data_IF_656849011966
#
_entry.id   IF_656849011966
#
_cell.length_a   1.000
_cell.length_b   1.000
_cell.length_c   1.000
_cell.angle_alpha   90.00
_cell.angle_beta   90.00
_cell.angle_gamma   90.00
#
_symmetry.space_group_name_H-M   'P 1'
#
loop_
_entity.id
_entity.type
_entity.pdbx_description
1 polymer ?
#
# COMPACT_ATOMS: atom_id res chain seq x y z
N UNK A 1 -4.15 -3.33 3.91
CA UNK A 1 -4.41 -3.52 2.28
C UNK A 1 -2.89 -4.20 2.27
N UNK A 2 -3.29 -5.48 1.20
CA UNK A 2 -2.40 -6.63 1.59
C UNK A 2 -1.61 -6.86 -0.36
N UNK A 3 -0.81 -7.12 -0.78
CA UNK A 3 0.03 -7.86 -2.06
C UNK A 3 0.12 -8.98 -1.49
N UNK A 4 0.77 -9.75 -2.81
CA UNK A 4 1.09 -11.20 -2.57
C UNK A 4 2.80 -11.51 -3.13
N UNK A 5 3.38 -11.78 -2.63
CA UNK A 5 4.55 -11.96 -2.32
C UNK A 5 4.77 -13.62 -2.65
N UNK A 6 5.33 -13.70 -4.12
CA UNK A 6 5.89 -15.41 -4.63
C UNK A 6 7.50 -15.54 -4.01
N UNK A 7 7.59 -16.60 -3.27
CA UNK A 7 8.91 -16.89 -2.86
C UNK A 7 8.89 -18.17 -3.79
N UNK A 8 10.34 -17.80 -4.23
CA UNK A 8 11.19 -18.90 -5.01
C UNK A 8 12.83 -19.45 -4.60
N UNK A 9 12.86 -20.36 -3.81
CA UNK A 9 14.32 -21.08 -2.94
C UNK A 9 15.63 -21.04 -4.55
N UNK A 10 16.49 -20.37 -4.27
CA UNK A 10 17.76 -20.23 -5.14
C UNK A 10 18.82 -20.43 -3.99
N UNK A 11 19.31 -21.57 -3.82
CA UNK A 11 20.02 -22.26 -3.23
C UNK A 11 20.30 -21.98 -1.78
N UNK A 12 20.52 -20.95 -0.67
CA UNK A 12 20.47 -20.86 0.11
C UNK A 12 19.55 -19.63 0.79
N UNK A 13 19.33 -18.95 -0.45
CA UNK A 13 18.16 -17.91 -0.45
C UNK A 13 17.17 -18.10 -1.03
N UNK A 14 16.21 -17.20 -0.39
CA UNK A 14 14.89 -17.48 -1.01
C UNK A 14 14.58 -15.95 -1.43
N UNK A 15 14.67 -15.68 -3.12
CA UNK A 15 13.95 -14.89 -3.79
C UNK A 15 12.27 -14.06 -3.19
N UNK A 16 12.20 -13.13 -3.25
CA UNK A 16 10.54 -12.58 -2.78
C UNK A 16 10.26 -11.38 -4.06
N UNK A 17 9.73 -11.91 -4.88
CA UNK A 17 8.86 -11.06 -5.82
C UNK A 17 7.60 -10.30 -5.60
N UNK A 18 7.27 -9.48 -6.21
CA UNK A 18 5.36 -9.03 -6.23
C UNK A 18 5.12 -8.90 -7.57
N UNK A 19 4.27 -10.05 -7.73
CA UNK A 19 3.74 -9.87 -9.48
C UNK A 19 2.85 -8.54 -9.98
N UNK A 20 2.24 -8.47 -8.67
CA UNK A 20 1.86 -6.83 -9.24
C UNK A 20 2.14 -5.73 -9.13
N UNK A 21 4.09 -5.89 -8.08
CA UNK A 21 4.66 -5.07 -8.75
C UNK A 21 6.00 -5.34 -9.24
N UNK A 22 6.00 -4.26 -10.50
CA UNK A 22 7.10 -4.95 -11.63
C UNK A 22 8.27 -4.36 -11.20
N UNK A 23 9.72 -5.49 -11.04
CA UNK A 23 10.91 -4.62 -10.43
C UNK A 23 11.11 -4.82 -8.78
N UNK A 24 9.64 -4.66 -8.42
CA UNK A 24 9.96 -4.89 -6.54
C UNK A 24 10.22 -6.38 -6.67
N UNK A 25 11.37 -6.52 -6.18
CA UNK A 25 12.04 -7.84 -5.64
C UNK A 25 12.91 -7.58 -4.90
N UNK A 26 13.50 -8.89 -3.14
CA UNK A 26 14.21 -8.88 -3.05
C UNK A 26 14.53 -10.19 -2.35
N UNK A 27 15.47 -10.67 -1.51
CA UNK A 27 15.99 -12.18 -1.10
C UNK A 27 15.75 -12.18 0.75
N UNK A 28 15.68 -13.27 0.98
CA UNK A 28 15.61 -13.31 2.42
C UNK A 28 17.04 -14.55 2.34
N UNK A 29 17.86 -14.62 3.58
CA UNK A 29 18.79 -15.75 3.71
C UNK A 29 18.31 -17.11 5.12
N UNK A 30 17.78 -16.31 5.81
CA UNK A 30 16.45 -17.08 6.44
C UNK A 30 15.57 -16.87 6.52
N UNK A 31 14.50 -18.11 7.32
CA UNK A 31 13.34 -17.72 6.61
C UNK A 31 12.26 -17.50 7.88
N UNK A 32 13.07 -16.74 8.83
CA UNK A 32 12.59 -16.07 9.76
C UNK A 32 12.45 -14.89 9.77
N UNK A 33 13.23 -14.14 8.71
CA UNK A 33 13.27 -13.04 8.10
C UNK A 33 12.52 -12.55 6.31
N UNK A 34 11.92 -13.56 6.25
CA UNK A 34 11.03 -13.61 4.55
C UNK A 34 9.98 -12.43 4.82
N UNK A 35 9.05 -12.28 6.35
CA UNK A 35 7.93 -11.26 6.26
C UNK A 35 8.34 -9.85 6.53
N UNK A 36 9.62 -9.47 6.93
CA UNK A 36 10.18 -8.33 7.18
C UNK A 36 10.72 -7.84 6.22
N UNK A 37 11.90 -8.85 5.57
CA UNK A 37 12.47 -8.35 4.35
C UNK A 37 11.69 -8.13 2.91
N UNK A 38 10.27 -8.76 2.79
CA UNK A 38 9.28 -8.43 2.10
C UNK A 38 8.52 -7.71 2.17
N UNK A 39 7.97 -7.12 3.20
CA UNK A 39 7.03 -5.95 3.77
C UNK A 39 8.12 -4.70 3.66
N UNK A 40 9.78 -4.47 4.23
CA UNK A 40 10.50 -3.28 3.48
C UNK A 40 10.88 -3.36 2.36
N UNK A 41 10.64 -4.13 1.21
CA UNK A 41 11.00 -4.28 0.24
C UNK A 41 9.94 -3.21 -1.05
N UNK A 42 8.75 -4.28 -0.47
CA UNK A 42 7.27 -3.54 -1.25
C UNK A 42 7.05 -2.03 -0.69
N UNK A 43 7.41 -1.75 0.84
CA UNK A 43 7.17 -0.27 1.16
C UNK A 43 7.79 0.66 0.82
N UNK A 44 9.33 0.33 0.74
CA UNK A 44 9.88 1.06 0.02
C UNK A 44 9.88 1.41 -1.66
N UNK A 45 9.58 0.54 -2.41
CA UNK A 45 9.19 0.41 -3.49
C UNK A 45 7.71 1.09 -4.10
N UNK A 46 6.36 0.98 -2.96
CA UNK A 46 5.11 1.94 -2.93
C UNK A 46 5.86 3.08 -2.85
N UNK A 47 6.75 3.46 -1.87
CA UNK A 47 6.59 5.10 -1.51
C UNK A 47 7.27 5.48 -2.53
N UNK A 48 8.60 5.32 -2.95
CA UNK A 48 9.20 5.66 -4.36
C UNK A 48 8.43 6.06 -5.54
N UNK A 49 7.46 5.42 -5.87
CA UNK A 49 6.29 5.87 -6.61
C UNK A 49 5.45 6.73 -5.99
N UNK A 50 5.12 6.92 -4.46
CA UNK A 50 4.31 7.82 -3.95
C UNK A 50 5.48 9.50 -4.56
N UNK A 51 6.20 9.43 -4.37
CA UNK A 51 7.73 10.61 -4.35
C UNK A 51 7.54 10.64 -5.85
N UNK A 52 7.52 9.72 -6.58
CA UNK A 52 7.73 10.01 -8.05
C UNK A 52 6.71 10.51 -8.39
N UNK A 53 5.60 10.60 -8.19
CA UNK A 53 3.99 11.39 -8.71
C UNK A 53 3.27 10.23 -8.96
N UNK A 54 4.39 9.10 -9.54
CA UNK A 54 3.66 7.66 -10.54
C UNK A 54 2.30 7.33 -9.34
N UNK A 55 1.55 6.44 -10.15
CA UNK A 55 0.56 5.46 -8.98
C UNK A 55 0.95 4.47 -9.67
N UNK A 56 1.49 3.71 -8.21
CA UNK A 56 1.86 2.75 -8.78
C UNK A 56 0.44 1.03 -8.58
N UNK A 57 0.84 0.34 -8.83
CA UNK A 57 -0.71 -1.01 -9.07
C UNK A 57 -1.26 -0.81 -7.72
N UNK A 58 -2.44 -1.08 -8.58
CA UNK A 58 -3.44 -1.77 -7.05
C UNK A 58 -2.74 -3.26 -7.01
N UNK A 59 -3.35 -4.00 -5.51
CA UNK A 59 -3.04 -5.12 -5.41
C UNK A 59 -4.34 -5.93 -6.12
N UNK A 60 -3.85 -7.17 -7.08
CA UNK A 60 -4.55 -7.62 -7.55
C UNK A 60 -5.79 -8.14 -6.49
N UNK A 61 -6.91 -8.96 -6.60
CA UNK A 61 -7.72 -9.70 -5.99
C UNK A 61 -6.99 -11.24 -6.31
N UNK A 62 -6.29 -11.58 -6.58
CA UNK A 62 -5.46 -12.90 -6.79
C UNK A 62 -5.48 -13.71 -5.82
N UNK A 63 -6.15 -14.69 -5.59
CA UNK A 63 -6.27 -15.68 -4.60
C UNK A 63 -5.10 -16.20 -4.33
N UNK A 64 -4.65 -15.79 -2.81
CA UNK A 64 -3.37 -16.72 -2.62
C UNK A 64 -3.17 -18.24 -2.87
N UNK A 65 -4.07 -18.71 -3.19
CA UNK A 65 -4.45 -20.34 -3.23
C UNK A 65 -4.44 -20.94 -4.70
N UNK A 66 -4.52 -20.01 -5.74
CA UNK A 66 -4.95 -20.14 -7.00
C UNK A 66 -3.35 -20.38 -7.75
N UNK A 67 -2.27 -21.22 -7.93
CA UNK A 67 -1.27 -21.62 -8.87
C UNK A 67 -1.25 -22.82 -9.05
N UNK A 68 -0.72 -23.50 -10.09
CA UNK A 68 -0.02 -24.40 -10.16
C UNK A 68 1.16 -24.54 -10.26
N UNK A 69 2.07 -23.72 -9.57
CA UNK A 69 3.35 -23.10 -9.42
C UNK A 69 3.83 -23.86 -8.29
N UNK A 70 4.59 -24.09 -7.73
CA UNK A 70 5.53 -24.78 -7.14
C UNK A 70 5.95 -24.03 -5.82
N UNK A 71 6.00 -22.68 -6.44
CA UNK A 71 5.86 -20.93 -5.69
C UNK A 71 5.17 -20.79 -4.62
N UNK A 72 5.88 -21.37 -3.31
CA UNK A 72 5.20 -20.96 -2.19
C UNK A 72 4.53 -19.22 -2.01
N UNK A 73 3.40 -18.70 -1.84
CA UNK A 73 2.83 -17.78 -1.85
C UNK A 73 2.42 -16.88 -0.63
N UNK A 74 2.88 -15.88 -0.03
CA UNK A 74 2.75 -15.00 1.22
C UNK A 74 1.87 -13.98 0.93
N UNK A 75 1.08 -13.11 1.85
CA UNK A 75 0.08 -12.02 1.98
C UNK A 75 1.20 -11.38 2.47
N UNK A 76 1.50 -10.18 2.27
CA UNK A 76 2.32 -9.02 2.84
C UNK A 76 1.46 -8.20 3.05
N UNK A 77 1.29 -7.21 4.69
CA UNK A 77 0.55 -6.21 4.86
C UNK A 77 1.53 -5.26 4.69
N UNK A 78 1.19 -3.94 4.25
CA UNK A 78 2.31 -3.34 4.23
C UNK A 78 1.00 -1.94 5.20
N UNK A 79 2.26 -0.91 6.08
CA UNK A 79 1.67 0.25 6.59
C UNK A 79 0.74 0.50 6.62
N UNK A 80 -0.54 1.15 7.87
CA UNK A 80 -1.95 1.43 7.42
C UNK A 80 -1.91 2.84 6.62
N UNK A 81 -0.74 3.84 7.22
CA UNK A 81 -0.76 5.13 6.58
C UNK A 81 -0.29 5.05 5.14
N UNK A 82 0.82 4.53 5.25
CA UNK A 82 1.00 3.88 3.69
C UNK A 82 -0.03 3.60 2.63
N UNK A 83 -0.40 2.50 3.52
CA UNK A 83 -2.13 2.08 2.47
C UNK A 83 -3.50 3.20 2.48
N UNK A 84 -3.44 4.13 3.47
CA UNK A 84 -4.30 5.10 3.42
C UNK A 84 -3.88 6.11 2.13
N UNK A 85 -2.78 6.27 2.42
CA UNK A 85 -1.88 7.48 1.32
C UNK A 85 -2.34 7.03 -0.67
N UNK A 86 -2.20 5.30 -0.78
CA UNK A 86 -2.50 4.95 -1.62
C UNK A 86 -3.66 4.93 -2.34
N UNK A 87 -5.16 4.36 -0.90
CA UNK A 87 -6.14 4.70 -1.59
C UNK A 87 -6.61 5.77 -1.86
N UNK A 88 -6.05 7.05 -1.01
CA UNK A 88 -6.37 8.30 -1.61
C UNK A 88 -6.46 9.02 -2.88
N UNK A 89 -5.05 8.27 -3.21
CA UNK A 89 -4.13 8.82 -4.67
C UNK A 89 -5.36 7.77 -5.60
N UNK A 90 -5.22 6.87 -5.73
CA UNK A 90 -5.95 6.24 -6.52
C UNK A 90 -7.79 6.25 -6.70
N UNK A 91 -8.37 7.09 -5.49
CA UNK A 91 -9.69 6.84 -5.42
C UNK A 91 -9.96 8.36 -5.98
N UNK A 92 -8.78 9.62 -6.25
CA UNK A 92 -8.81 10.50 -6.95
C UNK A 92 -8.18 10.79 -8.37
N UNK A 93 -7.45 9.83 -9.05
CA UNK A 93 -6.63 9.27 -10.27
C UNK A 93 -8.57 8.68 -10.48
N UNK A 94 -8.95 7.58 -10.12
CA UNK A 94 -10.55 7.41 -10.41
C UNK A 94 -11.15 7.81 -11.18
N UNK A 95 -11.28 9.23 -10.49
CA UNK A 95 -12.41 9.94 -10.77
C UNK A 95 -11.62 11.44 -11.69
N UNK A 96 -10.52 11.26 -12.14
CA UNK A 96 -9.95 12.00 -12.90
C UNK A 96 -9.55 13.38 -12.44
N UNK A 97 -9.44 13.28 -11.03
CA UNK A 97 -9.32 14.86 -10.49
C UNK A 97 -7.98 15.51 -10.24
N UNK A 98 -7.60 16.14 -10.73
CA UNK A 98 -6.49 16.95 -9.98
C UNK A 98 -6.24 17.16 -8.63
N UNK A 99 -5.46 17.53 -7.46
CA UNK A 99 -5.02 17.97 -6.46
C UNK A 99 -5.60 19.63 -6.05
N UNK A 100 -5.50 19.87 -6.73
CA UNK A 100 -6.58 21.52 -6.90
C UNK A 100 -7.79 21.21 -7.23
N UNK A 101 -8.37 20.58 -8.12
CA UNK A 101 -9.62 20.39 -8.20
C UNK A 101 -10.20 19.16 -6.69
N UNK A 102 -9.93 18.30 -6.17
CA UNK A 102 -10.10 17.85 -4.85
C UNK A 102 -10.17 18.46 -3.78
N UNK A 103 -9.18 19.99 -3.60
CA UNK A 103 -9.15 21.19 -2.68
C UNK A 103 -10.52 21.48 -2.92
N UNK A 104 -10.98 22.05 -4.43
CA UNK A 104 -11.86 23.10 -4.33
C UNK A 104 -13.13 21.89 -3.93
N UNK A 105 -13.22 21.03 -4.08
CA UNK A 105 -14.62 20.51 -3.79
C UNK A 105 -14.58 19.78 -2.18
N UNK A 106 -13.51 19.97 -1.46
CA UNK A 106 -13.26 19.47 -0.03
C UNK A 106 -13.61 20.77 0.71
N UNK A 107 -12.90 21.95 0.55
CA UNK A 107 -12.57 23.17 0.84
C UNK A 107 -11.38 22.95 2.34
N UNK A 108 -10.44 21.90 1.09
CA UNK A 108 -9.28 22.08 2.06
C UNK A 108 -8.02 22.49 1.23
N UNK A 109 -6.89 23.36 1.65
CA UNK A 109 -6.01 23.69 0.85
C UNK A 109 -5.64 22.81 -0.24
N UNK A 110 -4.99 22.95 -1.74
CA UNK A 110 -4.18 22.07 -1.94
C UNK A 110 -2.90 21.78 -1.99
N UNK A 111 -2.57 22.66 -0.83
CA UNK A 111 -1.19 22.25 -0.10
C UNK A 111 -1.25 20.94 0.70
N UNK A 112 -2.54 21.45 1.98
CA UNK A 112 -2.84 19.73 2.54
C UNK A 112 -3.53 19.00 1.80
N UNK A 113 -3.84 18.83 0.83
CA UNK A 113 -3.96 17.50 -0.58
C UNK A 113 -3.30 16.84 -0.96
N UNK A 114 -1.71 18.14 -1.18
CA UNK A 114 -0.65 17.20 -1.69
C UNK A 114 0.33 16.63 -0.92
N UNK A 115 -0.12 17.04 0.66
CA UNK A 115 0.51 16.00 1.97
C UNK A 115 -0.22 15.22 2.45
N UNK A 116 -1.26 14.83 2.34
CA UNK A 116 -2.09 13.83 2.53
C UNK A 116 -1.65 12.52 0.99
N UNK A 117 -1.18 12.84 0.26
CA UNK A 117 -0.28 11.67 -0.77
C UNK A 117 0.95 11.58 -0.16
N UNK A 118 1.56 12.29 0.05
CA UNK A 118 3.38 12.47 0.21
C UNK A 118 3.50 11.59 1.84
N UNK A 119 4.86 11.03 2.21
CA UNK A 119 5.03 10.25 3.16
C UNK A 119 5.32 11.32 4.26
N UNK A 120 5.38 10.71 5.66
CA UNK A 120 5.54 11.67 6.95
C UNK A 120 4.28 12.66 7.03
N UNK A 121 2.74 12.43 6.39
CA UNK A 121 1.61 13.41 6.84
C UNK A 121 1.23 12.24 8.05
N UNK A 122 0.82 12.96 8.90
CA UNK A 122 -0.19 13.17 9.91
C UNK A 122 -1.86 13.85 9.88
N UNK A 123 -2.57 13.05 8.65
CA UNK A 123 -3.88 14.05 8.70
C UNK A 123 -4.93 13.85 9.98
N UNK A 124 -5.70 14.86 10.17
CA UNK A 124 -6.45 14.99 11.24
C UNK A 124 -8.11 14.26 10.65
N UNK A 125 -8.78 12.89 11.58
CA UNK A 125 -9.88 12.61 11.07
C UNK A 125 -10.89 13.30 10.37
N UNK A 126 -10.74 14.83 10.40
CA UNK A 126 -11.69 15.68 9.89
C UNK A 126 -11.50 15.92 8.33
N UNK A 127 -10.05 16.08 8.32
CA UNK A 127 -9.47 15.78 6.99
C UNK A 127 -9.56 14.76 6.19
N UNK A 128 -9.53 13.82 6.78
CA UNK A 128 -9.52 12.55 5.86
C UNK A 128 -11.24 12.10 5.63
N UNK A 129 -12.20 12.43 6.57
CA UNK A 129 -13.82 12.42 6.22
C UNK A 129 -14.24 13.31 5.27
N UNK A 130 -13.69 14.63 5.21
CA UNK A 130 -14.08 15.31 3.99
C UNK A 130 -13.48 14.80 2.93
N UNK A 131 -12.14 14.33 2.30
CA UNK A 131 -12.12 14.27 1.44
C UNK A 131 -12.59 12.61 0.90
N UNK A 132 -12.47 11.38 1.88
CA UNK A 132 -13.29 10.27 1.84
C UNK A 132 -14.86 10.97 0.95
N UNK A 133 -15.53 12.13 1.76
CA UNK A 133 -16.82 12.11 0.88
C UNK A 133 -16.91 12.70 -0.16
N UNK A 134 -15.81 13.31 -0.55
CA UNK A 134 -15.44 13.89 -1.71
C UNK A 134 -15.04 13.02 -3.46
N UNK A 135 -14.56 11.76 -2.18
CA UNK A 135 -14.34 10.62 -3.28
C UNK A 135 -15.17 9.82 -3.18
N UNK A 136 -16.39 9.73 -2.53
CA UNK A 136 -17.50 8.80 -2.60
C UNK A 136 -17.19 7.77 -1.93
N UNK A 137 -16.41 7.96 -0.59
CA UNK A 137 -16.00 6.84 -0.08
C UNK A 137 -16.53 6.92 1.26
N UNK A 138 -17.02 5.53 2.12
CA UNK A 138 -16.90 6.03 3.71
C UNK A 138 -15.70 6.10 4.37
N UNK A 139 -15.09 6.52 5.08
CA UNK A 139 -14.21 6.27 6.13
C UNK A 139 -14.73 5.48 7.41
N UNK A 140 -13.83 4.05 6.98
CA UNK A 140 -14.00 3.49 8.46
C UNK A 140 -12.89 3.06 9.41
N UNK A 141 -12.86 3.44 10.67
CA UNK A 141 -11.64 3.35 11.09
C UNK A 141 -11.96 2.08 12.33
N UNK A 142 -11.36 0.87 12.63
CA UNK A 142 -11.08 -0.28 13.94
C UNK A 142 -10.28 -0.03 14.00
N UNK A 143 -10.26 -0.42 15.68
CA UNK A 143 -8.88 -0.39 16.53
C UNK A 143 -9.38 -2.19 16.88
N UNK A 144 -8.06 -2.86 16.88
CA UNK A 144 -8.43 -4.31 16.61
C UNK A 144 -7.32 -4.42 17.95
N UNK A 145 -7.38 -5.43 18.98
CA UNK A 145 -6.96 -5.81 19.90
C UNK A 145 -5.50 -6.42 19.45
N UNK A 146 -3.86 -5.92 19.56
CA UNK A 146 -3.05 -6.98 19.43
C UNK A 146 -3.28 -8.28 20.09
N UNK A 147 -3.19 -9.23 19.61
CA UNK A 147 -3.52 -10.90 20.14
C UNK A 147 -2.55 -10.74 20.93
N UNK A 148 -1.89 -10.91 22.43
CA UNK A 148 -0.58 -11.24 22.81
C UNK A 148 -0.38 -12.50 22.78
N UNK A 149 0.80 -12.46 21.90
CA UNK A 149 1.53 -13.77 21.92
C UNK A 149 1.90 -14.11 23.42
N UNK A 150 1.48 -15.10 24.02
CA UNK A 150 1.45 -15.68 24.94
C UNK A 150 3.42 -16.48 25.19
#
# INVERSE_FOLDING_TARGET
>A
MEYIAQLRRDGRRTVITFPDCPGCQTFAERRDEIDSVAREALEGWLETHLVTGDLPPLPSARDARRGKSREERRRVTIDPALALRLTLRWARHARGLSQGELAKLTGVSRQQISLLEAPDTNPTLLTLQKVAEALGMDLQISLIPRSSAA
#
